data_IF_734112692741
#
_entry.id   IF_734112692741
#
_cell.length_a   1.000
_cell.length_b   1.000
_cell.length_c   1.000
_cell.angle_alpha   90.00
_cell.angle_beta   90.00
_cell.angle_gamma   90.00
#
_symmetry.space_group_name_H-M   'P 1'
#
loop_
_entity.id
_entity.type
_entity.pdbx_description
1 polymer ?
#
# COMPACT_ATOMS: atom_id res chain seq x y z
N UNK A 1 -8.21 14.25 13.46
CA UNK A 1 -8.19 12.80 13.46
C UNK A 1 -7.74 11.91 13.83
N UNK A 2 -7.91 10.71 14.86
CA UNK A 2 -6.71 10.40 15.52
C UNK A 2 -6.74 9.28 14.54
N UNK A 3 -5.11 9.06 15.09
CA UNK A 3 -4.39 7.47 14.38
C UNK A 3 -4.64 6.65 13.94
N UNK A 4 -6.11 6.14 15.35
CA UNK A 4 -6.48 5.16 15.33
C UNK A 4 -7.94 5.14 14.09
N UNK A 5 -8.56 6.26 13.78
CA UNK A 5 -9.01 6.21 12.67
C UNK A 5 -8.55 6.26 11.25
N UNK A 6 -7.26 6.78 11.18
CA UNK A 6 -6.44 6.59 9.82
C UNK A 6 -6.42 5.05 9.93
N UNK A 7 -5.75 4.76 10.80
CA UNK A 7 -5.86 2.89 10.53
C UNK A 7 -7.01 1.90 10.20
N UNK A 8 -7.67 2.44 10.61
CA UNK A 8 -9.11 1.68 10.12
C UNK A 8 -9.85 2.28 8.86
N UNK A 9 -9.15 3.35 8.80
CA UNK A 9 -9.71 3.36 6.77
C UNK A 9 -8.58 2.97 5.93
N UNK A 10 -7.40 2.87 6.46
CA UNK A 10 -6.92 2.11 5.12
C UNK A 10 -6.97 0.40 5.98
N UNK A 11 -7.18 0.31 6.74
CA UNK A 11 -7.47 -1.43 6.69
C UNK A 11 -8.83 -1.42 6.40
N UNK A 12 -9.86 -0.62 5.96
CA UNK A 12 -10.80 -0.60 5.20
C UNK A 12 -10.92 -0.75 3.84
N UNK A 13 -10.18 -0.21 3.37
CA UNK A 13 -9.55 -0.39 1.83
C UNK A 13 -8.39 -1.61 1.74
N UNK A 14 -8.14 -2.16 2.57
CA UNK A 14 -7.44 -3.46 2.37
C UNK A 14 -8.20 -4.57 2.80
N UNK A 15 -9.29 -4.00 3.44
CA UNK A 15 -10.19 -5.32 3.75
C UNK A 15 -11.54 -5.98 2.58
N UNK A 16 -11.79 -4.97 2.24
CA UNK A 16 -13.23 -4.63 1.35
C UNK A 16 -12.69 -4.28 -0.23
N UNK A 17 -13.54 -5.29 -0.96
CA UNK A 17 -13.70 -4.85 -2.36
C UNK A 17 -13.75 -3.40 -2.88
N UNK A 18 -14.86 -2.72 -2.28
CA UNK A 18 -15.57 -1.89 -2.45
C UNK A 18 -15.68 -0.81 -1.38
N UNK A 19 -15.72 0.52 -1.28
CA UNK A 19 -16.90 1.19 -0.28
C UNK A 19 -16.59 2.49 -0.08
N UNK A 20 -17.34 3.06 0.69
CA UNK A 20 -16.85 4.66 1.01
C UNK A 20 -16.60 4.85 1.95
N UNK A 21 -15.65 5.96 2.38
CA UNK A 21 -14.98 6.51 3.52
C UNK A 21 -15.70 7.41 4.41
N UNK A 22 -15.64 7.57 5.28
CA UNK A 22 -16.51 8.41 6.39
C UNK A 22 -15.96 10.61 5.60
N UNK A 23 -15.06 10.54 4.76
CA UNK A 23 -15.00 11.68 4.09
C UNK A 23 -15.16 11.65 2.86
N UNK A 24 -16.19 10.76 1.80
CA UNK A 24 -16.86 10.60 0.46
C UNK A 24 -15.98 10.12 -0.17
N UNK A 25 -15.07 9.75 -0.14
CA UNK A 25 -13.92 9.05 -0.56
C UNK A 25 -14.82 6.95 -0.86
N UNK A 26 -14.38 7.15 -2.26
CA UNK A 26 -15.02 5.68 -2.49
C UNK A 26 -13.44 4.89 -3.05
N UNK A 27 -13.54 3.80 -2.40
CA UNK A 27 -12.62 2.64 -3.11
C UNK A 27 -13.08 1.42 -4.06
N UNK A 28 -12.00 1.00 -4.77
CA UNK A 28 -12.74 -0.17 -5.37
C UNK A 28 -11.66 -0.59 -6.08
N UNK A 29 -11.13 -2.17 -5.91
CA UNK A 29 -10.27 -3.00 -6.43
C UNK A 29 -10.07 -3.46 -7.61
N UNK A 30 -9.81 -2.95 -8.60
CA UNK A 30 -9.71 -3.38 -10.13
C UNK A 30 -9.25 -4.97 -10.21
N UNK A 31 -8.76 -5.28 -9.52
CA UNK A 31 -8.24 -6.45 -9.32
C UNK A 31 -8.13 -8.06 -8.36
N UNK A 32 -8.57 -9.15 -8.60
CA UNK A 32 -8.68 -9.95 -7.54
C UNK A 32 -7.28 -10.62 -6.81
N UNK A 33 -7.05 -10.76 -5.59
CA UNK A 33 -6.02 -11.79 -4.89
C UNK A 33 -6.81 -11.50 -3.32
N UNK A 34 -5.67 -12.52 -3.02
CA UNK A 34 -5.71 -12.81 -1.52
C UNK A 34 -5.11 -11.48 -0.45
N UNK A 35 -6.20 -10.76 0.15
CA UNK A 35 -6.72 -10.37 1.09
C UNK A 35 -5.40 -10.42 2.07
N UNK A 36 -4.97 -11.22 2.49
CA UNK A 36 -4.31 -11.96 3.67
C UNK A 36 -3.19 -11.50 2.98
N UNK A 37 -2.72 -11.77 1.85
CA UNK A 37 -1.15 -11.72 1.36
C UNK A 37 -1.02 -10.39 1.18
N UNK A 38 -2.30 -9.78 0.64
CA UNK A 38 -1.86 -8.23 0.17
C UNK A 38 -1.86 -7.37 1.33
N UNK A 39 -2.73 -7.75 2.67
CA UNK A 39 -2.51 -7.02 3.99
C UNK A 39 -1.16 -7.08 4.27
N UNK A 40 -0.58 -8.28 4.44
CA UNK A 40 0.89 -8.60 4.73
C UNK A 40 2.21 -7.73 3.99
N UNK A 41 2.03 -7.31 2.42
CA UNK A 41 2.61 -7.06 1.83
C UNK A 41 2.40 -5.48 2.11
N UNK A 42 1.28 -4.97 1.98
CA UNK A 42 1.46 -3.45 3.04
C UNK A 42 2.19 -3.16 3.92
N UNK A 43 1.66 -4.02 5.37
CA UNK A 43 2.56 -3.86 6.44
C UNK A 43 3.71 -3.80 5.68
N UNK A 44 4.47 -4.50 5.08
CA UNK A 44 6.16 -4.22 4.69
C UNK A 44 6.38 -3.11 4.41
N UNK A 45 5.44 -2.39 3.39
CA UNK A 45 5.73 -1.37 2.79
C UNK A 45 5.58 -0.42 3.76
N UNK A 46 4.50 -0.13 4.92
CA UNK A 46 4.60 0.64 5.73
C UNK A 46 5.53 0.76 6.78
N UNK A 47 6.03 -0.09 7.11
CA UNK A 47 7.40 -0.53 7.85
C UNK A 47 8.16 0.37 7.05
N UNK A 48 8.89 0.18 5.82
CA UNK A 48 9.67 1.21 4.76
C UNK A 48 9.38 2.48 4.92
N UNK A 49 7.83 2.74 4.02
CA UNK A 49 7.55 4.14 4.37
C UNK A 49 8.28 4.53 5.81
N UNK A 50 7.82 4.09 7.06
CA UNK A 50 7.64 4.56 8.02
C UNK A 50 9.76 4.97 8.87
N UNK A 51 10.39 3.86 8.26
CA UNK A 51 11.35 3.55 8.45
C UNK A 51 12.41 4.45 7.72
N UNK A 52 12.37 4.80 6.01
CA UNK A 52 13.34 5.63 5.09
C UNK A 52 12.60 7.06 5.23
N UNK A 53 11.21 7.26 5.69
CA UNK A 53 10.12 8.79 5.60
C UNK A 53 9.98 8.97 3.51
N UNK A 54 10.16 7.62 2.70
CA UNK A 54 10.10 8.14 1.78
C UNK A 54 8.92 7.49 0.96
N UNK A 55 8.34 8.32 -0.13
CA UNK A 55 7.33 8.02 -0.82
C UNK A 55 7.13 6.62 -2.45
N UNK A 56 8.66 6.99 -2.32
CA UNK A 56 9.13 5.92 -3.44
C UNK A 56 9.96 4.92 -2.58
N UNK A 57 9.77 3.57 -2.85
CA UNK A 57 10.29 2.75 -2.20
C UNK A 57 10.70 1.31 -3.52
N UNK A 58 11.95 1.19 -3.06
CA UNK A 58 12.29 0.28 -4.53
C UNK A 58 12.54 -1.35 -2.91
N UNK A 59 11.61 -2.02 -3.52
CA UNK A 59 11.51 -3.89 -3.05
C UNK A 59 12.30 -4.70 -4.11
N UNK A 60 12.63 -5.71 -3.35
CA UNK A 60 12.88 -7.43 -4.05
C UNK A 60 11.94 -8.33 -3.55
N UNK A 61 11.26 -8.48 -4.70
CA UNK A 61 9.85 -9.92 -4.61
C UNK A 61 10.39 -10.64 -3.35
N UNK A 62 11.37 -11.45 -3.74
CA UNK A 62 11.79 -11.95 -2.79
C UNK A 62 12.52 -12.21 -1.53
N UNK A 63 12.70 -10.88 -1.17
CA UNK A 63 13.04 -10.20 0.26
C UNK A 63 11.63 -10.47 0.87
N UNK A 64 10.58 -9.53 0.40
CA UNK A 64 9.23 -9.34 0.76
C UNK A 64 8.88 -11.16 1.14
N UNK A 65 8.43 -12.12 0.21
CA UNK A 65 8.09 -13.32 0.05
C UNK A 65 9.06 -14.19 1.11
N UNK A 66 9.94 -13.50 1.40
CA UNK A 66 10.94 -14.14 2.88
C UNK A 66 10.00 -14.12 3.89
N UNK A 67 9.82 -12.40 4.19
CA UNK A 67 9.62 -11.68 5.18
C UNK A 67 8.32 -12.28 5.80
N UNK A 68 7.32 -12.76 4.68
CA UNK A 68 5.62 -12.61 4.90
C UNK A 68 5.84 -14.26 4.75
N UNK A 69 6.49 -14.88 4.45
CA UNK A 69 6.52 -16.49 4.38
C UNK A 69 5.57 -17.19 3.51
N UNK A 70 5.53 -16.18 2.06
CA UNK A 70 4.64 -16.52 0.86
C UNK A 70 5.71 -16.89 -0.28
N UNK A 71 5.27 -16.84 -1.20
CA UNK A 71 5.91 -17.88 -2.56
C UNK A 71 5.60 -16.08 -3.25
N UNK A 72 6.74 -16.35 -4.20
CA UNK A 72 6.89 -14.93 -4.92
C UNK A 72 5.92 -14.51 -5.99
N UNK A 73 5.28 -15.33 -6.19
CA UNK A 73 3.93 -15.06 -7.38
C UNK A 73 3.04 -14.43 -6.63
N UNK A 74 2.60 -14.87 -5.53
CA UNK A 74 2.09 -14.27 -4.48
C UNK A 74 2.11 -12.77 -4.45
N UNK A 75 3.38 -12.79 -3.77
CA UNK A 75 3.73 -11.30 -3.74
C UNK A 75 3.69 -10.42 -4.90
N UNK A 76 3.89 -10.72 -6.19
CA UNK A 76 3.98 -10.07 -7.52
C UNK A 76 2.01 -9.95 -7.64
N UNK A 77 1.41 -10.73 -7.25
CA UNK A 77 0.00 -10.66 -7.48
C UNK A 77 -0.51 -9.70 -6.46
N UNK A 78 0.07 -9.51 -5.35
CA UNK A 78 -0.34 -8.82 -4.34
C UNK A 78 0.28 -7.32 -4.71
N UNK A 79 1.48 -6.73 -5.28
CA UNK A 79 2.04 -5.68 -5.41
C UNK A 79 0.62 -5.27 -6.70
N UNK A 80 0.29 -5.86 -7.87
CA UNK A 80 -0.19 -5.77 -8.70
C UNK A 80 -1.95 -5.46 -8.20
N UNK A 81 -2.15 -5.81 -7.11
CA UNK A 81 -3.82 -5.76 -6.70
C UNK A 81 -4.01 -4.28 -5.90
N UNK A 82 -2.73 -4.34 -5.37
CA UNK A 82 -2.32 -2.99 -4.43
C UNK A 82 -2.31 -1.82 -5.21
N UNK A 83 -1.71 -1.85 -6.42
CA UNK A 83 -1.69 -1.09 -7.85
C UNK A 83 -3.34 -0.81 -8.11
N UNK A 84 -3.78 -1.91 -7.95
CA UNK A 84 -5.14 -1.84 -8.87
C UNK A 84 -6.54 -1.08 -7.60
N UNK A 85 -5.81 -0.72 -6.37
CA UNK A 85 -7.08 -0.36 -5.49
C UNK A 85 -7.17 1.40 -5.87
N UNK A 86 -8.27 2.20 -6.11
CA UNK A 86 -8.78 3.16 -6.83
C UNK A 86 -9.70 3.99 -5.77
N UNK A 87 -9.05 5.25 -5.49
CA UNK A 87 -9.64 6.21 -4.96
C UNK A 87 -10.37 6.95 -5.52
N UNK A 88 -11.32 7.68 -5.34
CA UNK A 88 -12.67 8.66 -6.01
C UNK A 88 -13.08 8.89 -4.86
N UNK A 89 -12.70 10.77 -5.05
CA UNK A 89 -13.42 11.97 -4.29
C UNK A 89 -13.81 13.10 -5.37
N UNK A 90 -14.87 13.70 -5.29
CA UNK A 90 -14.97 14.82 -5.98
C UNK A 90 -14.94 14.80 -7.66
N UNK A 91 -14.84 13.51 -8.18
CA UNK A 91 -14.36 13.17 -9.32
C UNK A 91 -12.55 12.86 -10.20
N UNK A 92 -12.24 13.26 -8.55
CA UNK A 92 -10.55 13.17 -8.82
C UNK A 92 -10.27 11.25 -8.50
N UNK A 93 -10.12 10.57 -9.37
CA UNK A 93 -9.74 9.04 -9.42
C UNK A 93 -8.04 9.23 -9.25
N UNK A 94 -7.68 8.61 -7.99
CA UNK A 94 -6.29 8.71 -7.56
C UNK A 94 -5.87 6.63 -7.44
N UNK A 95 -4.70 6.44 -7.64
CA UNK A 95 -4.31 4.99 -6.97
C UNK A 95 -4.12 4.97 -5.56
N UNK A 96 -4.41 4.02 -4.95
CA UNK A 96 -3.58 3.78 -3.52
C UNK A 96 -1.99 3.56 -3.87
N UNK A 97 -1.43 3.05 -4.56
CA UNK A 97 -0.27 3.59 -4.74
C UNK A 97 0.10 2.71 -6.47
N UNK A 98 1.47 3.17 -7.06
CA UNK A 98 1.51 2.93 -8.21
C UNK A 98 3.05 1.71 -8.85
N UNK A 99 2.88 1.12 -9.42
CA UNK A 99 4.51 0.50 -9.44
C UNK A 99 4.91 1.35 -11.06
N UNK A 100 6.19 1.51 -10.26
CA UNK A 100 6.60 3.05 -11.51
C UNK A 100 7.88 1.77 -12.29
N UNK A 101 8.31 1.06 -11.67
CA UNK A 101 9.13 0.37 -12.76
C UNK A 101 9.05 -1.44 -11.93
N UNK A 102 9.21 -2.23 -12.84
CA UNK A 102 9.58 -3.84 -12.51
C UNK A 102 10.85 -4.33 -13.22
N UNK A 103 11.89 -4.86 -12.99
CA UNK A 103 12.34 -5.48 -13.44
C UNK A 103 13.17 -6.77 -13.05
N UNK A 104 13.11 -8.47 -14.05
CA UNK A 104 14.23 -9.33 -13.48
C UNK A 104 15.65 -9.18 -13.71
N UNK A 105 15.92 -9.19 -12.81
CA UNK A 105 17.96 -9.97 -12.88
C UNK A 105 17.89 -10.90 -13.74
N UNK A 106 19.09 -11.08 -14.18
CA UNK A 106 19.57 -12.49 -14.97
C UNK A 106 19.75 -14.42 -13.60
N UNK A 107 19.75 -13.84 -12.41
CA UNK A 107 19.19 -14.54 -11.75
C UNK A 107 18.21 -15.12 -11.11
N UNK A 108 16.77 -14.38 -11.78
CA UNK A 108 15.11 -14.82 -11.52
C UNK A 108 14.62 -13.78 -10.83
N UNK A 109 15.53 -12.69 -10.13
CA UNK A 109 15.19 -11.64 -8.45
C UNK A 109 14.03 -10.45 -9.75
N UNK A 110 12.93 -10.38 -8.72
CA UNK A 110 12.15 -9.31 -9.30
C UNK A 110 12.19 -8.31 -8.27
N UNK A 111 12.79 -7.03 -8.77
CA UNK A 111 12.68 -5.61 -8.23
C UNK A 111 11.58 -5.01 -8.82
N UNK A 112 10.69 -4.03 -7.62
CA UNK A 112 9.94 -3.38 -7.88
C UNK A 112 9.83 -1.90 -7.51
N UNK A 113 10.04 -0.86 -8.15
CA UNK A 113 9.69 0.39 -7.65
C UNK A 113 8.23 0.99 -7.79
N UNK A 114 7.99 1.84 -5.75
CA UNK A 114 6.59 1.82 -6.27
C UNK A 114 6.52 2.98 -5.82
N UNK A 115 5.51 3.79 -6.12
CA UNK A 115 5.39 4.79 -5.61
C UNK A 115 3.93 4.77 -4.72
N UNK A 116 3.86 5.14 -3.89
CA UNK A 116 2.51 5.59 -2.85
C UNK A 116 1.76 6.64 -3.32
N UNK A 117 0.22 6.22 -3.33
CA UNK A 117 -0.64 7.66 -3.47
C UNK A 117 -0.62 8.70 -2.73
N UNK A 118 -1.43 10.17 -3.09
CA UNK A 118 -1.75 10.78 -2.61
C UNK A 118 -2.52 10.75 -1.46
N UNK A 119 -3.47 10.43 -1.55
CA UNK A 119 -3.89 10.08 -0.43
C UNK A 119 -3.77 9.08 0.91
N UNK A 120 -2.97 8.23 0.48
CA UNK A 120 -1.99 7.33 1.40
C UNK A 120 -0.54 8.00 1.66
N UNK A 121 -0.07 8.88 1.20
CA UNK A 121 1.04 9.50 1.77
C UNK A 121 0.74 10.65 2.76
N UNK A 122 -1.02 11.51 2.45
CA UNK A 122 -0.85 12.41 3.43
C UNK A 122 -1.88 11.58 4.66
N UNK A 123 -2.31 10.56 4.47
CA UNK A 123 -2.36 9.49 5.79
C UNK A 123 -1.58 9.45 6.73
N UNK A 124 -0.43 8.67 5.89
CA UNK A 124 0.60 8.06 6.54
C UNK A 124 1.53 9.69 7.08
N UNK A 125 1.05 10.61 6.84
CA UNK A 125 1.86 11.99 7.09
C UNK A 125 1.04 12.23 8.35
N UNK A 126 -0.30 12.36 8.27
CA UNK A 126 -0.79 12.56 9.74
C UNK A 126 -0.80 11.51 10.58
N UNK A 127 -0.02 10.66 10.79
CA UNK A 127 -0.03 9.33 11.41
C UNK A 127 1.57 9.91 12.32
N UNK A 128 2.08 9.90 11.35
CA UNK A 128 3.42 10.53 11.66
C UNK A 128 3.91 12.38 12.59
N UNK A 129 3.05 12.82 12.16
CA UNK A 129 2.69 14.61 12.53
C UNK A 129 2.29 14.05 14.47
N UNK A 130 1.29 13.48 14.23
CA UNK A 130 0.89 12.97 15.62
C UNK A 130 1.78 12.39 16.72
N UNK A 131 2.84 11.79 16.00
CA UNK A 131 4.27 11.05 16.66
C UNK A 131 4.91 12.15 17.69
N UNK A 132 5.06 12.97 16.86
CA UNK A 132 5.90 14.43 17.58
C UNK A 132 5.02 15.49 18.56
N UNK A 133 3.72 15.08 18.62
CA UNK A 133 3.08 16.14 19.75
C UNK A 133 3.57 15.23 21.57
N UNK A 134 4.36 16.03 22.19
CA UNK A 134 4.63 15.28 23.66
C UNK A 134 3.23 15.15 24.03
N UNK A 135 2.68 14.71 25.14
CA UNK A 135 1.69 14.84 26.20
C UNK A 135 2.27 15.56 27.45
#
# INVERSE_FOLDING_TARGET
>A
MERSEIYRMIQRVLSDREGTLERGVTFSWTLEGDERVVGLVFDVILDRYFLYNKTSLLTEVQEIARLVECRPEEIVRAFSCLSGIRLESNHIIERLMTIEEATISENGSIRVAIRLGGWLTHQLHQINCDALLPC
#
